data_IF_418893396883
#
_entry.id   IF_418893396883
#
_cell.length_a   1.000
_cell.length_b   1.000
_cell.length_c   1.000
_cell.angle_alpha   90.00
_cell.angle_beta   90.00
_cell.angle_gamma   90.00
#
_symmetry.space_group_name_H-M   'P 1'
#
loop_
_entity.id
_entity.type
_entity.pdbx_description
1 polymer ?
#
# COMPACT_ATOMS: atom_id res chain seq x y z
N UNK A 1 2.87 17.28 -8.78
CA UNK A 1 2.55 16.53 -8.97
C UNK A 1 2.45 15.13 -8.87
N UNK A 2 1.33 14.37 -7.96
CA UNK A 2 1.69 13.03 -7.22
C UNK A 2 0.68 12.43 -8.23
N UNK A 3 1.85 11.46 -8.46
CA UNK A 3 1.89 9.88 -9.14
C UNK A 3 1.68 8.68 -7.97
N UNK A 4 2.01 8.50 -6.79
CA UNK A 4 2.26 8.04 -5.93
C UNK A 4 1.10 8.01 -4.66
N UNK A 5 0.22 7.42 -4.11
CA UNK A 5 -0.37 7.08 -2.74
C UNK A 5 -0.08 6.04 -1.90
N UNK A 6 0.39 6.77 -1.17
CA UNK A 6 0.77 4.86 0.26
C UNK A 6 -0.30 5.65 1.12
N UNK A 7 -0.84 4.37 1.67
CA UNK A 7 -2.09 4.25 2.39
C UNK A 7 -1.62 3.43 3.58
N UNK A 8 -1.50 3.74 4.67
CA UNK A 8 -1.32 2.84 6.14
C UNK A 8 -2.34 2.84 6.98
N UNK A 9 -2.64 1.60 7.71
CA UNK A 9 -3.91 1.69 8.73
C UNK A 9 -3.26 2.34 9.60
N UNK A 10 -2.65 2.50 10.09
CA UNK A 10 -2.08 3.61 11.65
C UNK A 10 -1.07 4.10 11.73
N UNK A 11 -1.13 4.97 12.69
CA UNK A 11 0.76 6.07 12.78
C UNK A 11 1.68 4.95 13.17
N UNK A 12 1.23 4.19 13.79
CA UNK A 12 1.96 3.10 14.46
C UNK A 12 2.78 2.96 13.38
N UNK A 13 2.41 2.89 12.31
CA UNK A 13 3.33 2.15 10.71
C UNK A 13 3.87 2.70 10.31
N UNK A 14 4.14 4.40 10.60
CA UNK A 14 4.97 5.15 9.51
C UNK A 14 6.57 4.84 10.39
N UNK A 15 6.95 4.25 11.15
CA UNK A 15 8.49 4.26 11.79
C UNK A 15 9.14 3.31 10.49
N UNK A 16 8.29 2.49 9.66
CA UNK A 16 8.57 1.12 8.69
C UNK A 16 8.57 1.94 7.56
N UNK A 17 8.23 3.33 7.06
CA UNK A 17 8.09 3.72 5.82
C UNK A 17 9.68 4.76 5.34
N UNK A 18 10.23 4.72 6.50
CA UNK A 18 11.67 6.00 6.33
C UNK A 18 12.40 5.63 5.55
N UNK A 19 12.61 4.00 5.11
CA UNK A 19 13.54 4.11 3.89
C UNK A 19 12.95 4.03 2.54
N UNK A 20 11.75 3.62 2.76
CA UNK A 20 11.33 3.95 1.20
C UNK A 20 10.93 5.25 1.06
N UNK A 21 10.44 6.53 1.87
CA UNK A 21 10.40 7.43 1.84
C UNK A 21 11.64 8.68 0.87
N UNK A 22 12.53 7.76 1.79
CA UNK A 22 13.80 8.39 1.48
C UNK A 22 14.28 8.42 0.24
N UNK A 23 14.57 6.79 -0.06
CA UNK A 23 14.42 6.26 -1.94
C UNK A 23 13.25 6.98 -2.86
N UNK A 24 12.39 7.47 -2.48
CA UNK A 24 11.14 8.63 -2.97
C UNK A 24 11.77 9.55 -3.53
N UNK A 25 12.06 10.27 -2.20
CA UNK A 25 12.46 11.69 -2.36
C UNK A 25 13.60 11.79 -2.60
N UNK A 26 15.05 11.29 -2.74
CA UNK A 26 15.95 11.04 -4.38
C UNK A 26 15.39 10.77 -5.61
N UNK A 27 14.76 9.83 -5.73
CA UNK A 27 14.46 9.55 -7.19
C UNK A 27 13.54 10.93 -7.41
N UNK A 28 13.39 11.80 -6.80
CA UNK A 28 12.18 12.92 -7.40
C UNK A 28 10.91 12.57 -7.31
N UNK A 29 10.71 11.79 -6.82
CA UNK A 29 9.13 11.03 -6.87
C UNK A 29 7.97 11.66 -5.57
N UNK A 30 7.02 12.19 -6.08
CA UNK A 30 5.93 13.12 -5.21
C UNK A 30 5.22 11.95 -4.76
N UNK A 31 4.97 12.11 -3.37
CA UNK A 31 3.67 10.99 -2.76
C UNK A 31 2.78 11.74 -1.63
N UNK A 32 1.80 11.15 -1.27
CA UNK A 32 0.93 11.58 -0.43
C UNK A 32 0.97 10.75 0.11
N UNK A 33 0.66 10.34 1.60
CA UNK A 33 0.60 9.61 2.85
C UNK A 33 -0.41 9.56 3.26
N UNK A 34 -1.59 8.48 2.99
CA UNK A 34 -2.69 8.80 4.01
C UNK A 34 -2.88 7.92 5.32
N UNK A 35 -3.23 8.21 6.46
CA UNK A 35 -3.42 6.91 7.27
C UNK A 35 -4.81 6.51 7.63
N UNK A 36 -5.32 5.88 7.31
CA UNK A 36 -6.78 5.16 7.52
C UNK A 36 -6.90 4.17 8.03
N UNK A 37 -7.42 3.59 9.16
CA UNK A 37 -8.19 2.01 9.67
C UNK A 37 -9.26 1.87 8.47
N UNK A 38 -9.14 0.83 8.03
CA UNK A 38 -10.62 0.31 7.22
C UNK A 38 -11.46 -0.36 7.79
N UNK A 39 -11.01 -0.86 9.22
CA UNK A 39 -11.40 -1.40 10.43
C UNK A 39 -12.35 -0.73 11.51
N UNK A 40 -11.24 0.05 11.69
CA UNK A 40 -12.18 1.53 12.80
C UNK A 40 -12.99 2.69 12.36
N UNK A 41 -12.59 2.85 10.70
CA UNK A 41 -12.82 4.29 10.06
C UNK A 41 -13.22 3.67 8.48
N UNK A 42 -14.33 2.85 8.27
CA UNK A 42 -14.02 2.30 6.94
C UNK A 42 -15.15 3.53 5.99
N UNK A 43 -15.99 4.61 6.42
CA UNK A 43 -16.46 5.28 5.70
C UNK A 43 -15.41 6.94 5.26
N UNK A 44 -14.70 6.53 6.52
CA UNK A 44 -13.59 7.41 5.76
C UNK A 44 -12.81 6.45 5.17
N UNK A 45 -11.87 5.40 4.98
CA UNK A 45 -11.18 5.13 4.42
C UNK A 45 -12.10 4.51 2.67
N UNK A 46 -12.87 4.97 2.68
CA UNK A 46 -13.35 4.72 1.35
C UNK A 46 -13.67 6.08 0.32
N UNK A 47 -14.25 6.83 1.33
CA UNK A 47 -14.11 8.37 1.06
C UNK A 47 -12.95 8.92 0.75
N UNK A 48 -11.47 8.46 1.76
CA UNK A 48 -10.03 8.56 1.05
C UNK A 48 -9.81 8.12 -0.46
N UNK A 49 -10.14 7.16 -0.81
CA UNK A 49 -9.83 5.76 -1.98
C UNK A 49 -10.18 6.81 -3.00
N UNK A 50 -11.43 6.90 -2.94
CA UNK A 50 -12.07 7.52 -3.59
C UNK A 50 -11.91 9.09 -3.95
N UNK A 51 -11.90 9.61 -3.45
CA UNK A 51 -11.13 11.15 -3.58
C UNK A 51 -9.70 11.07 -4.17
N UNK A 52 -8.87 9.74 -3.65
CA UNK A 52 -7.53 9.87 -4.29
C UNK A 52 -7.93 9.73 -6.10
N UNK A 53 -8.78 8.28 -6.18
CA UNK A 53 -8.70 8.19 -7.61
C UNK A 53 -9.10 9.09 -8.73
N UNK A 54 -9.40 10.69 -8.13
CA UNK A 54 -9.91 11.80 -8.71
C UNK A 54 -8.65 12.37 -9.58
N UNK A 55 -7.95 11.92 -9.14
CA UNK A 55 -6.30 12.53 -9.71
C UNK A 55 -5.53 11.56 -10.58
N UNK A 56 -5.94 11.88 -11.60
CA UNK A 56 -5.47 11.52 -13.10
C UNK A 56 -4.12 11.19 -13.37
N UNK A 57 -3.47 11.63 -12.60
CA UNK A 57 -1.92 11.72 -12.69
C UNK A 57 -1.80 10.58 -11.33
N UNK A 58 -2.27 9.72 -10.70
CA UNK A 58 -2.20 8.69 -9.99
C UNK A 58 -1.74 7.50 -10.96
N UNK A 59 -0.76 6.75 -10.41
CA UNK A 59 -0.30 5.63 -11.36
C UNK A 59 -0.05 4.44 -10.53
N UNK A 60 0.44 4.92 -8.99
CA UNK A 60 0.76 3.14 -8.29
C UNK A 60 -0.28 3.66 -6.83
N UNK A 61 -0.71 2.67 -6.12
CA UNK A 61 -0.94 2.85 -5.01
C UNK A 61 -0.14 1.52 -3.67
N UNK A 62 -0.15 2.13 -3.10
CA UNK A 62 1.17 1.15 -1.78
C UNK A 62 0.14 1.40 -0.66
N UNK A 63 -0.10 0.40 0.07
CA UNK A 63 -0.75 0.19 1.05
C UNK A 63 -0.42 -1.14 2.22
N UNK A 64 -0.42 -0.61 3.09
CA UNK A 64 0.59 -1.56 4.29
C UNK A 64 -0.97 -1.41 5.17
N UNK A 65 -1.07 -2.49 6.06
CA UNK A 65 -1.29 -2.80 6.91
C UNK A 65 -0.73 -3.87 7.95
N UNK A 66 -1.21 -3.62 10.15
CA UNK A 66 -0.59 -4.44 10.62
C UNK A 66 -1.46 -5.96 11.09
N UNK A 67 -2.32 -5.81 11.92
CA UNK A 67 -2.50 -7.36 12.49
C UNK A 67 -3.65 -7.50 11.45
N UNK A 68 -4.60 -7.27 11.26
CA UNK A 68 -5.94 -7.46 9.90
C UNK A 68 -5.17 -6.71 8.79
N UNK A 69 -4.72 -7.34 7.65
CA UNK A 69 -4.23 -6.91 6.77
C UNK A 69 -5.22 -6.66 5.60
N UNK A 70 -6.72 -5.73 6.03
CA UNK A 70 -7.38 -5.80 5.24
C UNK A 70 -7.41 -4.53 4.09
N UNK A 71 -6.75 -3.23 4.19
CA UNK A 71 -6.63 -2.44 3.64
C UNK A 71 -6.12 -2.70 2.29
N UNK A 72 -4.96 -3.39 2.16
CA UNK A 72 -4.69 -3.27 1.07
C UNK A 72 -5.78 -4.05 -0.44
N UNK A 73 -6.44 -5.19 0.36
CA UNK A 73 -7.79 -5.92 -0.40
C UNK A 73 -9.11 -5.11 -0.57
N UNK A 74 -9.03 -3.97 0.02
CA UNK A 74 -10.23 -3.16 0.48
C UNK A 74 -9.61 -2.17 -1.34
N UNK A 75 -8.62 -1.75 -0.85
CA UNK A 75 -8.27 -1.17 -2.13
C UNK A 75 -8.01 -1.51 -3.46
N UNK A 76 -7.99 -2.97 -3.59
CA UNK A 76 -7.76 -3.23 -4.93
C UNK A 76 -8.58 -3.55 -5.59
N UNK A 77 -9.58 -3.52 -4.42
CA UNK A 77 -11.58 -3.64 -4.98
C UNK A 77 -12.06 -2.80 -5.96
N UNK A 78 -11.49 -1.36 -5.10
CA UNK A 78 -11.65 -0.25 -5.84
C UNK A 78 -10.98 0.07 -7.15
N UNK A 79 -10.15 -0.49 -7.58
CA UNK A 79 -9.13 -0.24 -8.94
C UNK A 79 -9.74 -1.15 -9.92
N UNK A 80 -10.67 -2.31 -9.62
CA UNK A 80 -10.94 -2.74 -10.75
C UNK A 80 -11.21 -2.69 -11.98
N UNK A 81 -11.52 -1.13 -11.81
CA UNK A 81 -12.24 -0.27 -13.36
C UNK A 81 -11.26 0.59 -13.65
N UNK A 82 -9.79 0.37 -13.21
CA UNK A 82 -8.58 1.43 -13.48
C UNK A 82 -7.13 0.78 -13.93
N UNK A 83 -6.50 1.00 -14.48
CA UNK A 83 -5.30 0.74 -14.77
C UNK A 83 -4.04 0.83 -13.60
N UNK A 84 -4.61 1.32 -12.52
CA UNK A 84 -3.39 1.62 -11.68
C UNK A 84 -3.33 -0.12 -10.42
N UNK A 85 -1.98 -0.61 -9.99
CA UNK A 85 -1.75 -1.68 -9.47
C UNK A 85 -1.14 -0.89 -8.14
N UNK A 86 -1.54 -2.24 -7.20
CA UNK A 86 -1.32 -2.03 -5.92
C UNK A 86 -0.50 -2.72 -5.60
N UNK A 87 0.69 -2.23 -4.50
CA UNK A 87 1.45 -3.02 -3.86
C UNK A 87 1.40 -3.44 -2.35
N UNK A 88 1.11 -4.27 -1.28
CA UNK A 88 0.70 -4.67 -0.41
C UNK A 88 1.77 -5.04 0.27
N UNK A 89 1.62 -4.28 1.74
CA UNK A 89 2.98 -4.49 2.94
C UNK A 89 2.18 -5.17 3.88
N UNK A 90 3.18 -6.36 4.84
CA UNK A 90 2.42 -6.25 5.95
C UNK A 90 3.36 -5.52 7.30
N UNK A 91 3.10 -5.02 8.28
CA UNK A 91 3.59 -4.29 9.05
C UNK A 91 3.76 -4.93 10.49
N UNK A 92 4.61 -5.34 11.38
CA UNK A 92 4.41 -5.69 12.00
C UNK A 92 6.02 -6.00 12.71
N UNK A 93 5.78 -5.59 14.31
CA UNK A 93 6.80 -5.25 15.22
C UNK A 93 7.74 -7.17 15.86
N UNK A 94 6.70 -8.11 15.24
CA UNK A 94 7.32 -9.40 16.03
C UNK A 94 6.87 -10.83 14.93
N UNK A 95 7.67 -9.65 14.06
CA UNK A 95 7.63 -11.35 12.69
C UNK A 95 8.19 -12.36 12.79
N UNK A 96 6.90 -13.27 13.28
CA UNK A 96 6.90 -14.69 13.78
C UNK A 96 6.47 -15.50 12.42
N UNK A 97 6.85 -16.84 11.89
CA UNK A 97 6.68 -17.62 10.63
C UNK A 97 5.11 -18.07 10.71
N UNK A 98 4.06 -17.74 11.41
CA UNK A 98 2.80 -17.63 11.74
C UNK A 98 2.15 -16.57 10.70
N UNK A 99 2.77 -15.26 11.47
CA UNK A 99 2.30 -13.96 11.18
C UNK A 99 2.96 -13.62 9.62
N UNK A 100 3.93 -14.21 9.40
CA UNK A 100 4.46 -14.21 7.98
C UNK A 100 3.76 -14.80 6.77
N UNK A 101 3.04 -16.54 7.20
CA UNK A 101 2.23 -17.02 6.35
C UNK A 101 1.26 -16.29 6.48
N UNK A 102 0.33 -15.99 7.68
CA UNK A 102 -1.18 -15.16 7.33
C UNK A 102 -1.08 -14.15 6.67
N UNK A 103 0.48 -13.31 6.59
CA UNK A 103 0.29 -12.33 5.60
C UNK A 103 0.52 -12.51 4.60
N UNK A 104 1.24 -13.50 3.95
CA UNK A 104 1.37 -14.05 2.42
C UNK A 104 0.25 -14.72 2.09
N UNK A 105 -0.85 -15.26 3.15
CA UNK A 105 -1.93 -15.77 2.92
C UNK A 105 -3.12 -14.74 1.87
N UNK A 106 -3.11 -13.51 3.27
CA UNK A 106 -4.06 -13.12 2.65
C UNK A 106 -3.88 -12.11 2.00
N UNK A 107 -2.71 -11.63 1.71
CA UNK A 107 -2.34 -10.41 0.51
C UNK A 107 -1.94 -11.53 -0.71
N UNK A 108 -2.08 -12.63 -0.74
CA UNK A 108 -1.87 -13.14 -1.93
C UNK A 108 -2.79 -14.10 -2.84
N UNK A 109 -3.94 -14.39 -1.90
CA UNK A 109 -5.41 -14.90 -1.78
C UNK A 109 -6.60 -13.82 -1.97
N UNK A 110 -5.69 -13.22 -3.12
CA UNK A 110 -7.27 -12.73 -3.60
C UNK A 110 -8.25 -13.15 -4.78
N UNK A 111 -9.52 -12.42 -4.67
CA UNK A 111 -10.30 -13.03 -5.62
C UNK A 111 -10.20 -13.02 -7.02
N UNK A 112 -10.54 -13.92 -7.56
CA UNK A 112 -10.09 -13.57 -9.31
C UNK A 112 -10.70 -12.35 -9.91
N UNK A 113 -9.69 -11.59 -10.70
CA UNK A 113 -9.76 -10.24 -11.72
C UNK A 113 -9.59 -9.21 -10.39
N UNK A 114 -9.27 -9.41 -9.04
CA UNK A 114 -8.75 -8.75 -8.37
C UNK A 114 -7.38 -8.69 -7.67
N UNK A 115 -6.20 -8.37 -8.63
CA UNK A 115 -4.88 -8.33 -8.39
C UNK A 115 -4.33 -7.40 -7.34
N UNK A 116 -3.57 -8.13 -6.67
CA UNK A 116 -2.83 -7.34 -5.57
C UNK A 116 -0.96 -8.01 -5.72
N UNK A 117 -0.31 -7.25 -5.70
CA UNK A 117 1.11 -7.49 -5.65
C UNK A 117 1.89 -7.04 -4.04
N UNK A 118 1.85 -8.24 -3.68
CA UNK A 118 2.87 -8.32 -2.21
C UNK A 118 3.82 -8.33 -1.85
N UNK A 119 5.03 -7.23 -1.49
CA UNK A 119 6.14 -7.16 -1.61
C UNK A 119 7.21 -7.31 -0.16
N UNK A 120 6.09 -8.06 0.70
CA UNK A 120 7.04 -8.42 1.52
C UNK A 120 6.49 -7.89 2.92
N UNK A 121 7.19 -7.61 3.89
CA UNK A 121 7.05 -6.75 5.58
C UNK A 121 7.75 -6.00 5.88
N UNK A 122 7.06 -5.03 6.34
CA UNK A 122 8.43 -4.02 7.49
C UNK A 122 9.28 -3.33 6.51
N UNK A 123 10.03 -2.51 6.62
CA UNK A 123 10.76 -0.98 5.65
C UNK A 123 11.36 -2.26 5.09
N UNK A 124 11.58 -3.80 4.30
CA UNK A 124 11.82 -3.77 3.02
C UNK A 124 11.17 -4.24 2.54
N UNK A 125 9.81 -4.51 2.86
CA UNK A 125 8.84 -4.98 2.06
C UNK A 125 8.37 -3.45 1.63
N UNK A 126 8.14 -2.42 2.13
CA UNK A 126 7.72 -1.24 1.88
C UNK A 126 8.63 -0.31 1.07
N UNK A 127 10.36 -0.87 0.73
CA UNK A 127 11.12 -0.02 0.24
C UNK A 127 10.71 -0.84 -0.72
N UNK A 128 10.81 -2.21 -0.93
CA UNK A 128 10.80 -2.81 -2.32
C UNK A 128 9.26 -2.63 -3.07
N UNK A 129 8.24 -1.94 -2.23
CA UNK A 129 6.87 -1.47 -2.88
C UNK A 129 7.70 -0.06 -3.68
N UNK A 130 8.24 0.93 -3.15
CA UNK A 130 8.38 1.96 -3.43
C UNK A 130 9.42 2.08 -4.77
N UNK A 131 9.98 0.88 -4.93
CA UNK A 131 11.53 0.94 -5.90
C UNK A 131 10.39 0.06 -7.49
N UNK A 132 10.10 -0.39 -6.81
CA UNK A 132 9.05 -0.95 -7.81
C UNK A 132 8.13 0.36 -8.53
N UNK A 133 7.36 0.52 -7.71
CA UNK A 133 6.81 2.15 -7.93
C UNK A 133 7.40 2.97 -8.96
N UNK A 134 8.38 3.35 -8.48
CA UNK A 134 9.35 4.46 -9.13
C UNK A 134 9.61 3.88 -10.56
N UNK A 135 9.76 2.54 -10.75
CA UNK A 135 9.68 2.00 -11.94
C UNK A 135 8.67 2.20 -12.85
N UNK A 136 7.83 1.54 -12.51
CA UNK A 136 6.45 2.36 -13.34
C UNK A 136 6.45 3.64 -13.40
N UNK A 137 6.78 4.44 -12.67
CA UNK A 137 6.34 6.33 -12.47
C UNK A 137 7.19 6.65 -13.13
N UNK A 138 8.56 6.36 -13.49
CA UNK A 138 9.80 6.67 -14.39
C UNK A 138 9.62 6.26 -16.08
N UNK A 139 8.95 5.40 -15.88
CA UNK A 139 8.44 4.76 -17.59
C UNK A 139 8.46 6.24 -18.32
#
# INVERSE_FOLDING_TARGET
MVHLLIMIGSSSDKPFLHAGLEYLQEKKIDCEVIISSTHREPQKTSAEILMSLKNKNLKVIIAGAATATGLPGVIAGYLQETNIPIFGIRFTKEPGQSIIEDATFNLSSMPSRVPLAYTGFNEKGFLHACMLAARIIKT
#
